data_IF_316236569139
#
_entry.id   IF_316236569139
#
_cell.length_a   1.000
_cell.length_b   1.000
_cell.length_c   1.000
_cell.angle_alpha   90.00
_cell.angle_beta   90.00
_cell.angle_gamma   90.00
#
_symmetry.space_group_name_H-M   'P 1'
#
loop_
_entity.id
_entity.type
_entity.pdbx_description
1 polymer ?
#
# COMPACT_ATOMS: atom_id res chain seq x y z
N UNK A 1 2.00 -12.02 17.00
CA UNK A 1 2.10 -11.58 15.34
C UNK A 1 3.09 -11.29 14.93
N UNK A 2 4.70 -10.38 15.14
CA UNK A 2 5.56 -10.34 14.62
C UNK A 2 6.15 -11.53 13.34
N UNK A 3 6.42 -12.37 14.28
CA UNK A 3 6.86 -13.92 13.57
C UNK A 3 5.69 -14.04 12.20
N UNK A 4 4.92 -13.67 12.04
CA UNK A 4 3.36 -14.00 11.39
C UNK A 4 3.60 -12.93 10.33
N UNK A 5 4.04 -11.42 10.63
CA UNK A 5 4.09 -10.63 9.81
C UNK A 5 5.25 -10.07 9.13
N UNK A 6 6.64 -11.14 10.12
CA UNK A 6 7.89 -11.05 9.29
C UNK A 6 7.93 -12.18 8.04
N UNK A 7 6.87 -13.30 7.82
CA UNK A 7 7.01 -14.53 7.34
C UNK A 7 5.89 -13.70 6.34
N UNK A 8 5.21 -13.26 6.44
CA UNK A 8 4.15 -12.54 5.00
C UNK A 8 4.55 -11.82 4.29
N UNK A 9 6.12 -10.79 4.87
CA UNK A 9 7.17 -9.79 4.42
C UNK A 9 7.87 -10.42 3.26
N UNK A 10 8.57 -11.36 4.06
CA UNK A 10 9.62 -12.34 3.44
C UNK A 10 9.02 -13.25 2.03
N UNK A 11 8.20 -13.44 2.27
CA UNK A 11 7.09 -13.99 0.66
C UNK A 11 7.48 -13.68 -0.48
N UNK A 12 6.81 -12.14 -0.01
CA UNK A 12 7.45 -11.50 -1.70
C UNK A 12 8.81 -11.18 -2.13
N UNK A 13 8.94 -11.69 -3.70
CA UNK A 13 10.22 -11.88 -4.11
C UNK A 13 10.60 -10.40 -4.73
N UNK A 14 9.55 -9.83 -5.66
CA UNK A 14 9.36 -8.53 -6.35
C UNK A 14 8.73 -7.22 -6.36
N UNK A 15 8.00 -7.03 -5.48
CA UNK A 15 6.85 -6.25 -4.87
C UNK A 15 6.31 -6.42 -3.53
N UNK A 16 6.11 -5.84 -2.62
CA UNK A 16 5.37 -5.94 -1.58
C UNK A 16 3.78 -4.70 -1.41
N UNK A 17 3.05 -5.22 -1.29
CA UNK A 17 2.10 -4.29 -1.28
C UNK A 17 1.04 -4.71 -0.02
N UNK A 18 0.99 -3.25 1.04
CA UNK A 18 0.57 -3.29 2.07
C UNK A 18 -0.66 -2.64 1.95
N UNK A 19 -1.51 -2.97 2.42
CA UNK A 19 -3.15 -2.48 2.15
C UNK A 19 -3.89 -2.66 4.02
N UNK A 20 -4.01 -1.21 4.23
CA UNK A 20 -5.16 -1.14 5.52
C UNK A 20 -6.82 -0.15 4.76
N UNK A 21 -7.61 -0.47 5.85
CA UNK A 21 -8.54 -0.11 5.65
C UNK A 21 -8.97 0.89 6.46
N UNK A 22 -9.85 2.24 6.23
CA UNK A 22 -9.43 2.85 8.16
C UNK A 22 -10.70 2.67 8.59
N UNK A 23 -11.92 2.37 8.43
CA UNK A 23 -12.86 1.79 8.47
C UNK A 23 -12.89 0.35 8.07
N UNK A 24 -13.52 -1.11 9.18
CA UNK A 24 -14.21 -1.75 8.56
C UNK A 24 -15.73 -2.45 9.30
N UNK A 25 -16.40 -2.91 8.85
CA UNK A 25 -17.58 -3.27 9.21
C UNK A 25 -17.28 -4.93 9.53
N UNK A 26 -17.25 -4.91 10.82
CA UNK A 26 -17.15 -6.27 11.94
C UNK A 26 -18.43 -6.73 12.71
N UNK A 27 -18.85 -7.79 12.44
CA UNK A 27 -19.98 -8.20 13.15
C UNK A 27 -21.16 -7.40 13.05
N UNK A 28 -21.53 -6.65 12.08
CA UNK A 28 -22.57 -5.49 11.69
C UNK A 28 -22.01 -4.44 12.13
N UNK A 29 -21.39 -3.42 12.56
CA UNK A 29 -21.34 -2.71 13.35
C UNK A 29 -19.52 -1.81 12.34
N UNK A 30 -19.79 -0.72 12.41
CA UNK A 30 -18.72 0.33 11.32
C UNK A 30 -17.36 -0.04 12.66
N UNK A 31 -16.35 -0.33 12.84
CA UNK A 31 -15.13 -0.03 13.37
C UNK A 31 -14.23 0.85 12.40
N UNK A 32 -13.55 1.84 13.68
CA UNK A 32 -12.32 2.54 12.73
C UNK A 32 -10.95 1.40 13.08
N UNK A 33 -10.31 1.45 11.97
CA UNK A 33 -8.96 0.98 12.05
C UNK A 33 -7.81 1.38 12.51
N UNK A 34 -7.01 1.30 13.61
CA UNK A 34 -5.40 2.06 13.33
C UNK A 34 -4.32 1.18 12.70
N UNK A 35 -3.36 2.06 12.22
CA UNK A 35 -2.72 1.25 11.18
C UNK A 35 -1.85 0.27 12.31
N UNK A 36 -1.30 -1.28 11.52
CA UNK A 36 -0.19 -2.12 12.40
C UNK A 36 0.82 -1.45 12.58
N UNK A 37 0.90 -1.46 13.74
CA UNK A 37 2.49 -1.28 14.59
C UNK A 37 3.60 -1.80 14.27
N UNK A 38 3.64 -2.42 12.94
CA UNK A 38 4.61 -3.34 12.05
C UNK A 38 4.75 -2.38 11.02
N UNK A 39 4.13 -1.01 10.65
CA UNK A 39 3.97 -0.60 9.69
C UNK A 39 5.36 0.89 9.97
N UNK A 40 5.25 1.11 11.16
CA UNK A 40 6.11 2.15 11.80
C UNK A 40 7.47 1.76 11.85
N UNK A 41 8.02 0.46 12.05
CA UNK A 41 9.02 -0.63 12.19
C UNK A 41 9.72 -0.76 10.88
N UNK A 42 8.92 -0.81 10.08
CA UNK A 42 9.47 -0.55 8.59
C UNK A 42 10.97 0.45 8.13
N UNK A 43 12.07 0.31 7.71
CA UNK A 43 12.56 1.66 6.90
C UNK A 43 12.09 2.62 6.21
N UNK A 44 11.76 4.04 6.75
CA UNK A 44 10.67 5.11 5.57
C UNK A 44 11.59 5.06 4.33
N UNK A 45 12.56 5.09 4.34
CA UNK A 45 13.21 5.18 2.58
C UNK A 45 13.10 4.48 2.09
N UNK A 46 12.48 2.85 2.47
CA UNK A 46 11.84 1.87 1.32
C UNK A 46 10.55 1.75 1.10
N UNK A 47 9.50 2.75 1.80
CA UNK A 47 8.46 3.01 1.96
C UNK A 47 7.66 4.13 0.97
N UNK A 48 6.69 3.65 0.06
CA UNK A 48 5.41 4.24 -0.06
C UNK A 48 4.43 4.54 0.04
N UNK A 49 3.82 5.46 1.00
CA UNK A 49 2.85 5.70 1.20
C UNK A 49 1.59 6.20 0.52
N UNK A 50 0.38 5.55 0.40
CA UNK A 50 -0.15 6.34 -0.59
C UNK A 50 -1.89 6.07 0.45
N UNK A 51 -3.03 7.28 -0.03
CA UNK A 51 -4.07 7.14 0.53
C UNK A 51 -4.03 7.64 2.23
N UNK A 52 -2.39 7.99 2.68
CA UNK A 52 -2.57 9.17 3.49
C UNK A 52 -3.00 10.14 4.05
N UNK A 53 -3.38 10.90 2.92
CA UNK A 53 -3.73 12.20 2.92
C UNK A 53 -1.88 12.75 2.85
N UNK A 54 -0.69 12.45 2.57
CA UNK A 54 0.25 12.84 2.16
C UNK A 54 0.49 13.81 0.91
N UNK A 55 0.90 14.85 0.86
CA UNK A 55 0.98 15.52 0.22
C UNK A 55 2.22 15.01 -1.42
N UNK A 56 1.12 14.14 -2.44
CA UNK A 56 2.16 13.57 -3.31
C UNK A 56 2.07 14.45 -4.14
N UNK A 57 3.68 14.32 -4.91
CA UNK A 57 3.92 15.58 -6.16
C UNK A 57 3.20 15.07 -6.90
N UNK A 58 2.00 16.16 -7.30
CA UNK A 58 1.23 16.18 -8.37
C UNK A 58 1.93 15.81 -9.61
N UNK A 59 3.15 16.04 -10.38
CA UNK A 59 3.59 15.86 -11.10
C UNK A 59 4.62 14.44 -11.51
N UNK A 60 4.62 13.68 -10.06
CA UNK A 60 5.03 12.28 -10.10
C UNK A 60 3.86 11.94 -10.27
N UNK A 61 2.62 11.69 -9.93
CA UNK A 61 1.55 11.15 -10.14
C UNK A 61 1.12 11.21 -10.91
N UNK A 62 1.09 12.07 -12.11
CA UNK A 62 0.52 11.96 -13.44
C UNK A 62 1.55 11.34 -14.61
N UNK A 63 2.90 11.17 -14.17
CA UNK A 63 3.90 10.62 -14.78
C UNK A 63 3.43 9.02 -14.53
N UNK A 64 3.30 8.39 -13.58
CA UNK A 64 3.04 7.23 -13.10
C UNK A 64 1.56 6.62 -13.26
N UNK A 65 0.58 7.94 -13.26
CA UNK A 65 -0.72 7.51 -14.36
C UNK A 65 -0.22 7.39 -16.06
N UNK A 66 0.26 7.98 -16.37
CA UNK A 66 0.56 7.78 -17.86
C UNK A 66 1.47 6.62 -18.05
N UNK A 67 2.06 6.26 -17.21
CA UNK A 67 3.03 5.16 -17.21
C UNK A 67 1.87 3.57 -17.20
N UNK A 68 1.05 3.78 -15.89
CA UNK A 68 0.34 2.67 -15.40
C UNK A 68 -0.66 3.06 -17.23
N UNK A 69 -1.03 3.37 -17.82
CA UNK A 69 -1.89 3.62 -18.68
C UNK A 69 -1.07 3.06 -19.85
N UNK A 70 -0.04 3.45 -20.51
CA UNK A 70 0.31 2.79 -21.39
C UNK A 70 1.18 1.33 -21.45
N UNK A 71 1.39 0.82 -19.87
CA UNK A 71 1.45 -0.89 -19.69
C UNK A 71 0.05 -1.42 -20.07
N UNK A 72 -1.18 -0.55 -19.17
CA UNK A 72 -2.43 -1.61 -19.49
C UNK A 72 -2.75 -1.49 -21.02
N UNK A 73 -2.02 -0.51 -21.69
CA UNK A 73 -2.84 -0.62 -23.55
C UNK A 73 -1.89 -1.66 -24.07
N UNK A 74 -0.42 -1.91 -23.55
CA UNK A 74 0.63 -3.26 -24.18
C UNK A 74 0.36 -4.14 -23.85
N UNK A 75 -0.87 -4.56 -22.88
CA UNK A 75 -1.34 -6.24 -22.58
C UNK A 75 -2.42 -6.52 -23.50
N UNK A 76 -2.97 -5.37 -24.26
CA UNK A 76 -4.32 -5.68 -25.33
C UNK A 76 -4.24 -5.47 -26.82
N UNK A 77 -2.81 -5.08 -27.03
CA UNK A 77 -1.74 -5.39 -28.49
C UNK A 77 -1.10 -6.24 -28.60
#
# INVERSE_FOLDING_TARGET
ERRLAYVGVTRAQKHLTLTMARTRKQFGDQQRCEPSRFLEELPAAALQRKGFGDKVDAAANQATGRETLSNLKALFD
#
